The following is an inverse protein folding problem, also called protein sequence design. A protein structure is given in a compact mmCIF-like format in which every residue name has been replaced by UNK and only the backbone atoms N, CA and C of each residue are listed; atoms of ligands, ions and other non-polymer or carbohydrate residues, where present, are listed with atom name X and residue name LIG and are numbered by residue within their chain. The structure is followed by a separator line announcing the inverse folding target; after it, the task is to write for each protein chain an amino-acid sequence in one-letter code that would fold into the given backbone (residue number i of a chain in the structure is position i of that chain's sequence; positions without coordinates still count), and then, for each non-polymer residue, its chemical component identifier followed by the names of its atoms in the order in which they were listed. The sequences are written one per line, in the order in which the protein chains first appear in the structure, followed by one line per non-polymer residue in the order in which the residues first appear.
data_IF_813334477937
#
_entry.id   IF_813334477937
#
_cell.length_a   1.000
_cell.length_b   1.000
_cell.length_c   1.000
_cell.angle_alpha   90.00
_cell.angle_beta   90.00
_cell.angle_gamma   90.00
#
_symmetry.space_group_name_H-M   'P 1'
#
loop_
_entity.id
_entity.type
_entity.pdbx_description
1 polymer ?
#
# COMPACT_ATOMS: atom_id res chain seq x y z
N UNK A 1 2.72 12.87 -10.84
CA UNK A 1 3.23 12.04 -9.97
C UNK A 1 2.32 11.62 -8.70
N UNK A 2 2.54 10.11 -8.96
CA UNK A 2 2.37 9.92 -7.37
C UNK A 2 3.24 8.96 -6.56
N UNK A 3 2.83 9.48 -5.34
CA UNK A 3 3.73 8.80 -4.38
C UNK A 3 3.03 8.09 -3.76
N UNK A 4 3.81 6.85 -3.32
CA UNK A 4 3.52 5.65 -2.78
C UNK A 4 4.31 5.82 -0.98
N UNK A 5 4.07 5.76 -0.17
CA UNK A 5 4.36 6.20 0.86
C UNK A 5 5.12 4.69 1.93
N UNK A 6 6.03 4.10 1.41
CA UNK A 6 6.71 3.02 2.44
C UNK A 6 6.93 3.15 3.38
N UNK A 7 6.80 2.45 4.44
CA UNK A 7 7.09 2.60 6.01
C UNK A 7 8.11 0.98 6.57
N UNK A 8 8.90 1.94 7.59
CA UNK A 8 9.29 0.49 8.49
C UNK A 8 8.81 1.23 9.89
N UNK A 9 7.74 -0.13 10.66
CA UNK A 9 6.85 -0.03 11.48
C UNK A 9 7.35 -1.06 12.70
N UNK A 10 7.69 -0.65 13.87
CA UNK A 10 7.90 -1.68 14.87
C UNK A 10 7.32 -1.26 15.94
N UNK A 11 7.51 -2.64 16.96
CA UNK A 11 6.16 -2.31 18.10
C UNK A 11 6.67 -1.26 18.46
N UNK A 12 5.35 -0.69 19.29
CA UNK A 12 5.33 0.70 19.98
C UNK A 12 6.52 0.58 21.54
N UNK A 13 6.45 -0.16 22.22
CA UNK A 13 7.68 -0.67 22.96
C UNK A 13 9.29 -0.54 22.45
N UNK A 14 9.32 -0.91 21.46
CA UNK A 14 10.59 -0.98 20.40
C UNK A 14 11.45 -0.08 20.89
N UNK A 15 12.61 -0.79 21.15
CA UNK A 15 14.16 0.40 21.61
C UNK A 15 14.56 1.44 20.59
N UNK A 16 14.55 0.78 19.16
CA UNK A 16 15.13 1.63 18.41
C UNK A 16 14.50 2.98 18.30
N UNK A 17 15.21 3.81 17.87
CA UNK A 17 14.96 5.80 18.15
C UNK A 17 14.87 6.08 16.03
N UNK A 18 15.82 4.94 15.59
CA UNK A 18 15.94 5.80 14.68
C UNK A 18 16.23 4.51 13.38
N UNK A 19 16.14 4.47 11.98
CA UNK A 19 16.45 3.01 11.92
C UNK A 19 18.20 2.53 11.39
N UNK A 20 19.09 3.22 11.58
CA UNK A 20 20.61 3.21 11.85
C UNK A 20 20.78 2.07 13.57
N UNK A 21 19.65 1.77 13.85
CA UNK A 21 19.58 1.21 15.17
C UNK A 21 19.24 -0.42 15.25
N UNK A 22 18.37 -0.34 13.65
CA UNK A 22 17.91 -1.78 13.32
C UNK A 22 18.96 -2.83 12.24
N UNK A 23 20.56 -2.46 12.76
CA UNK A 23 21.47 -2.73 12.13
C UNK A 23 21.04 -4.36 12.12
N UNK A 24 20.79 -5.23 13.02
CA UNK A 24 20.70 -6.30 13.60
C UNK A 24 19.06 -7.01 13.74
N UNK A 25 18.04 -6.28 13.17
CA UNK A 25 16.69 -6.45 13.11
C UNK A 25 16.48 -6.92 11.59
N UNK A 26 15.41 -8.42 11.72
CA UNK A 26 14.78 -9.06 11.12
C UNK A 26 13.79 -8.02 10.39
N UNK A 27 13.82 -7.95 8.89
CA UNK A 27 12.42 -6.83 8.85
C UNK A 27 11.81 -8.46 7.79
N UNK A 28 10.31 -8.14 8.50
CA UNK A 28 9.54 -8.63 7.39
C UNK A 28 9.14 -7.89 6.15
N UNK A 29 8.92 -8.40 4.93
CA UNK A 29 7.95 -7.81 4.06
C UNK A 29 7.07 -9.12 3.29
N UNK A 30 5.93 -8.57 2.82
CA UNK A 30 5.56 -9.59 2.06
C UNK A 30 5.61 -9.56 0.36
N UNK A 31 5.49 -10.46 -0.37
CA UNK A 31 6.19 -11.02 -1.56
C UNK A 31 5.36 -10.51 -2.73
N UNK A 32 3.85 -10.78 -2.31
CA UNK A 32 2.38 -11.15 -3.06
C UNK A 32 2.26 -9.72 -3.39
N UNK A 33 2.70 -8.16 -3.14
CA UNK A 33 1.51 -7.32 -3.71
C UNK A 33 3.01 -6.32 -3.34
N UNK A 34 2.66 -5.17 -4.19
CA UNK A 34 4.07 -4.23 -4.11
C UNK A 34 5.50 -4.67 -3.88
N UNK A 35 5.46 -5.61 -4.43
CA UNK A 35 7.20 -6.14 -4.56
C UNK A 35 8.42 -5.21 -4.83
N UNK A 36 7.80 -4.01 -6.19
CA UNK A 36 8.77 -3.38 -6.55
C UNK A 36 9.18 -1.69 -5.61
N UNK A 37 8.06 -1.66 -4.49
CA UNK A 37 7.90 -0.40 -3.95
C UNK A 37 8.97 -1.35 -2.54
N UNK A 38 8.85 -2.48 -2.06
CA UNK A 38 9.56 -3.03 -1.36
C UNK A 38 11.21 -3.42 -1.80
N UNK A 39 11.47 -3.88 -2.62
CA UNK A 39 12.86 -3.86 -3.46
C UNK A 39 13.73 -1.87 -3.44
N UNK A 40 12.79 -1.46 -3.99
CA UNK A 40 13.29 0.15 -3.43
C UNK A 40 13.33 0.63 -2.19
N UNK A 41 12.45 0.26 -1.34
CA UNK A 41 12.84 0.49 0.62
C UNK A 41 13.77 -0.12 0.62
N UNK A 42 14.10 -1.20 0.80
CA UNK A 42 15.09 -2.47 0.84
C UNK A 42 16.33 -1.81 0.30
N UNK A 43 16.64 -1.43 -0.68
CA UNK A 43 17.64 -0.81 -1.57
C UNK A 43 17.94 0.56 -0.85
N UNK A 44 16.78 1.16 -0.33
CA UNK A 44 17.23 2.58 0.79
C UNK A 44 17.57 2.50 1.88
N UNK A 45 17.06 1.24 2.43
CA UNK A 45 17.79 0.85 4.30
C UNK A 45 18.93 0.32 4.05
N UNK A 46 19.68 -0.20 2.92
CA UNK A 46 21.18 -0.73 2.64
C UNK A 46 22.22 0.06 2.91
N UNK A 47 21.55 1.29 1.86
CA UNK A 47 22.03 2.92 1.56
C UNK A 47 22.40 3.47 3.38
N UNK A 48 20.99 3.46 4.20
CA UNK A 48 21.26 3.96 5.07
C UNK A 48 21.83 3.53 6.27
N UNK A 49 21.63 1.84 6.36
CA UNK A 49 21.96 1.03 7.67
C UNK A 49 23.86 0.79 7.15
N UNK A 50 23.66 0.90 5.59
CA UNK A 50 25.27 0.62 5.60
C UNK A 50 25.16 -0.94 5.37
N UNK A 51 24.28 -1.90 5.58
CA UNK A 51 24.66 -3.53 5.41
C UNK A 51 23.34 -3.93 4.51
N UNK A 52 22.98 -4.95 3.75
CA UNK A 52 22.29 -5.53 3.54
C UNK A 52 21.04 -5.80 4.87
N UNK A 53 19.95 -5.39 4.73
CA UNK A 53 18.94 -5.76 6.17
C UNK A 53 18.92 -7.40 5.69
N UNK A 54 18.79 -7.99 6.61
CA UNK A 54 18.26 -9.35 7.37
C UNK A 54 16.61 -9.54 7.03
N UNK A 55 15.96 -9.89 5.74
CA UNK A 55 15.11 -9.69 5.70
C UNK A 55 14.41 -11.38 5.18
N UNK A 56 12.77 -11.56 6.16
CA UNK A 56 12.00 -12.36 6.45
C UNK A 56 10.73 -12.42 5.33
N UNK A 57 10.71 -13.04 4.30
CA UNK A 57 9.73 -12.77 3.23
C UNK A 57 8.50 -13.49 4.14
N UNK A 58 6.98 -12.91 3.75
CA UNK A 58 5.63 -13.67 4.23
C UNK A 58 4.88 -13.56 2.98
N UNK A 59 3.79 -14.16 2.68
CA UNK A 59 3.42 -14.65 1.51
C UNK A 59 1.74 -13.68 1.67
N UNK A 60 1.56 -12.97 2.76
CA UNK A 60 0.89 -11.86 3.10
C UNK A 60 1.06 -10.89 4.14
N UNK A 61 0.09 -9.47 4.11
CA UNK A 61 0.30 -8.69 4.98
C UNK A 61 0.51 -9.11 6.49
N UNK A 62 -0.89 -9.67 6.53
CA UNK A 62 -1.59 -10.16 7.92
C UNK A 62 -0.83 -11.29 8.45
N UNK A 63 -0.10 -11.94 8.13
CA UNK A 63 1.55 -12.86 8.03
C UNK A 63 2.05 -12.24 8.76
N UNK A 64 2.68 -10.78 8.21
CA UNK A 64 3.65 -10.41 8.41
C UNK A 64 3.46 -9.81 9.72
N UNK A 65 2.02 -8.61 9.53
CA UNK A 65 1.40 -8.24 10.67
C UNK A 65 1.40 -8.72 12.29
N UNK A 66 1.44 -9.83 12.04
CA UNK A 66 1.18 -11.18 13.35
C UNK A 66 2.73 -11.38 13.67
N UNK A 67 3.27 -11.52 12.79
CA UNK A 67 4.89 -11.94 13.25
C UNK A 67 5.60 -10.64 13.73
N UNK A 68 5.43 -9.39 13.60
CA UNK A 68 5.73 -8.04 14.42
C UNK A 68 5.10 -8.25 15.77
N UNK A 69 4.08 -8.64 15.74
CA UNK A 69 3.47 -8.64 17.07
C UNK A 69 3.84 -9.81 18.13
N UNK A 70 3.77 -11.11 17.38
CA UNK A 70 4.58 -12.36 18.24
C UNK A 70 6.24 -11.90 18.31
N UNK A 71 6.93 -11.22 17.58
CA UNK A 71 8.15 -10.88 17.62
C UNK A 71 9.13 -12.18 17.26
N UNK A 72 8.43 -12.57 16.03
CA UNK A 72 8.93 -13.27 14.76
C UNK A 72 9.94 -12.50 13.88
N UNK A 73 9.77 -10.87 14.00
CA UNK A 73 10.76 -10.05 13.14
C UNK A 73 10.43 -9.07 14.03
N UNK A 74 11.67 -8.30 14.00
CA UNK A 74 11.56 -6.73 14.48
C UNK A 74 11.02 -5.90 13.80
N UNK A 75 11.06 -5.90 12.74
CA UNK A 75 10.29 -4.67 11.86
C UNK A 75 10.01 -5.60 10.65
N UNK A 76 8.39 -4.74 10.53
CA UNK A 76 7.79 -4.41 9.32
C UNK A 76 8.09 -3.53 8.00
N UNK A 77 7.83 -4.07 6.86
CA UNK A 77 8.03 -3.15 5.48
C UNK A 77 6.40 -3.01 5.07
N UNK A 78 6.08 -2.26 4.38
CA UNK A 78 4.87 -2.26 3.76
C UNK A 78 4.59 -0.67 3.25
N UNK A 79 3.77 -0.62 2.66
CA UNK A 79 2.88 0.49 1.99
C UNK A 79 1.63 1.16 3.28
N UNK A 80 2.17 2.71 3.52
CA UNK A 80 1.46 2.88 4.52
C UNK A 80 -0.30 2.63 4.29
N UNK A 81 -0.88 2.84 2.98
CA UNK A 81 -2.60 2.26 2.55
C UNK A 81 -2.63 1.09 2.76
N UNK A 82 -1.72 0.10 3.25
CA UNK A 82 -1.87 -0.67 3.69
C UNK A 82 -2.69 -1.22 5.37
N UNK A 83 -2.45 0.16 6.59
CA UNK A 83 -2.47 -0.06 7.58
C UNK A 83 -4.41 -0.13 8.16
N UNK A 84 -4.93 0.27 6.81
CA UNK A 84 -6.56 0.23 7.07
C UNK A 84 -7.00 -1.32 6.87
N UNK A 85 -6.26 -1.89 6.06
CA UNK A 85 -6.65 -3.35 6.12
C UNK A 85 -6.42 -4.15 7.32
N UNK A 86 -5.26 -3.89 7.82
CA UNK A 86 -5.44 -4.69 9.37
C UNK A 86 -6.09 -4.05 10.31
N UNK A 87 -6.86 -3.03 10.39
CA UNK A 87 -7.95 -2.89 11.34
C UNK A 87 -8.73 -4.01 11.24
N UNK A 88 -9.40 -4.34 10.21
CA UNK A 88 -10.58 -5.16 10.40
C UNK A 88 -9.84 -6.78 10.98
N UNK A 89 -8.45 -7.06 10.50
CA UNK A 89 -8.23 -8.61 10.82
C UNK A 89 -7.39 -8.29 12.31
N UNK A 90 -6.66 -7.83 12.87
CA UNK A 90 -6.17 -7.43 14.20
C UNK A 90 -6.32 -6.22 14.82
N UNK A 91 -6.97 -6.47 15.81
CA UNK A 91 -8.12 -5.52 16.82
C UNK A 91 -7.07 -4.81 17.56
N UNK A 92 -6.81 -3.12 17.23
CA UNK A 92 -5.82 -2.53 17.93
C UNK A 92 -4.27 -2.06 17.00
N UNK A 93 -4.07 -2.76 15.66
CA UNK A 93 -3.11 -3.27 15.61
C UNK A 93 -2.11 -1.94 15.40
N UNK A 94 -2.87 -0.68 15.02
CA UNK A 94 -2.27 0.92 14.90
C UNK A 94 -1.40 1.32 16.55
N UNK A 95 -2.29 0.75 17.40
CA UNK A 95 -1.91 1.34 18.94
C UNK A 95 -0.68 0.10 19.46
N UNK A 96 -0.49 -0.79 18.76
CA UNK A 96 0.70 -1.35 19.33
C UNK A 96 1.78 -1.37 18.25
N UNK A 97 1.69 -0.63 17.25
CA UNK A 97 3.01 -0.14 16.07
C UNK A 97 3.52 1.00 16.42
N UNK A 98 4.76 2.02 16.04
CA UNK A 98 5.26 2.98 15.60
C UNK A 98 5.71 2.84 14.35
N UNK A 99 5.23 3.90 13.50
CA UNK A 99 6.50 4.42 12.26
C UNK A 99 7.88 4.54 12.58
N UNK A 100 8.85 3.98 12.71
CA UNK A 100 10.51 4.02 12.42
C UNK A 100 11.09 5.06 11.39
N UNK A 101 10.70 4.61 10.25
CA UNK A 101 11.40 5.42 9.28
C UNK A 101 10.28 5.24 7.90
N UNK A 102 9.96 6.44 7.23
CA UNK A 102 9.03 6.57 6.03
C UNK A 102 9.81 7.02 4.66
N UNK A 103 9.22 6.85 3.71
CA UNK A 103 10.93 6.80 2.25
C UNK A 103 9.44 6.77 1.34
N UNK A 104 8.96 8.31 0.93
CA UNK A 104 8.07 8.52 -0.21
C UNK A 104 8.61 8.24 -2.02
N UNK A 105 7.91 7.10 -2.64
CA UNK A 105 8.17 6.81 -3.72
C UNK A 105 7.54 7.55 -4.77
N UNK A 106 7.84 8.30 -5.77
CA UNK A 106 7.54 9.55 -6.38
C UNK A 106 7.32 8.73 -7.86
N UNK A 107 6.34 8.60 -8.32
CA UNK A 107 6.50 7.63 -9.67
C UNK A 107 5.24 8.61 -10.47
N UNK A 108 6.26 8.67 -11.55
CA UNK A 108 5.48 10.03 -13.29
C UNK A 108 4.48 9.20 -13.47
N UNK A 109 3.18 9.93 -13.35
CA UNK A 109 2.00 9.38 -14.47
C UNK A 109 2.28 9.80 -15.43
N UNK A 110 1.81 8.79 -16.85
CA UNK A 110 2.37 9.27 -18.28
C UNK A 110 1.11 10.38 -18.31
N UNK A 111 1.22 10.90 -19.09
CA UNK A 111 0.31 12.10 -19.83
C UNK A 111 -0.67 11.11 -20.80
N UNK A 112 -1.54 10.51 -20.70
CA UNK A 112 -2.69 10.27 -21.73
C UNK A 112 -2.81 11.89 -22.70
N UNK A 113 -2.48 12.14 -23.72
CA UNK A 113 -2.97 12.51 -24.46
C UNK A 113 -4.78 12.25 -25.05
N UNK A 114 -5.27 12.45 -24.01
CA UNK A 114 -6.35 11.96 -24.72
C UNK A 114 -7.64 13.12 -25.47
N UNK A 115 -7.52 12.84 -26.59
CA UNK A 115 -8.74 13.91 -27.46
C UNK A 115 -9.84 13.50 -26.64
N UNK A 116 -10.21 14.79 -26.16
CA UNK A 116 -11.95 14.76 -25.45
C UNK A 116 -13.19 14.44 -26.78
N UNK A 117 -12.26 14.52 -27.94
CA UNK A 117 -13.71 14.07 -29.69
C UNK A 117 -13.76 12.68 -29.47
N UNK A 118 -12.86 12.20 -28.97
CA UNK A 118 -13.26 10.40 -29.12
C UNK A 118 -13.50 9.78 -27.77
N UNK A 119 -13.72 8.53 -27.45
CA UNK A 119 -14.78 7.86 -26.17
C UNK A 119 -13.44 7.73 -25.41
N UNK A 120 -13.84 8.07 -24.29
CA UNK A 120 -12.76 7.95 -22.99
C UNK A 120 -13.71 7.14 -21.95
N UNK A 121 -12.69 6.96 -20.89
CA UNK A 121 -13.11 6.24 -19.43
C UNK A 121 -12.33 7.42 -18.55
N UNK A 122 -13.53 7.58 -17.49
CA UNK A 122 -12.77 8.07 -16.26
C UNK A 122 -13.39 7.15 -15.15
N UNK A 123 -12.27 6.58 -14.37
CA UNK A 123 -12.57 5.98 -12.91
C UNK A 123 -12.98 7.04 -12.02
N UNK A 124 -14.15 7.27 -11.61
CA UNK A 124 -14.13 7.69 -10.38
C UNK A 124 -14.53 6.56 -8.60
N UNK A 125 -13.46 7.36 -7.96
CA UNK A 125 -13.71 6.76 -6.60
C UNK A 125 -14.01 7.85 -5.62
N UNK A 126 -15.08 7.11 -4.92
CA UNK A 126 -15.21 7.80 -3.43
C UNK A 126 -14.58 7.47 -2.19
N UNK A 127 -13.64 8.42 -1.53
CA UNK A 127 -13.38 7.56 -0.30
C UNK A 127 -14.25 8.27 0.82
N UNK A 128 -14.16 6.84 1.82
CA UNK A 128 -15.08 6.86 3.15
C UNK A 128 -14.77 7.92 4.29
N UNK A 129 -13.45 8.32 4.13
CA UNK A 129 -13.28 9.15 4.90
C UNK A 129 -13.18 11.06 4.30
N UNK A 130 -13.39 11.85 5.56
CA UNK A 130 -13.46 13.06 5.94
C UNK A 130 -12.26 13.70 6.07
N UNK A 131 -11.84 14.61 5.01
CA UNK A 131 -10.46 14.95 4.74
C UNK A 131 -10.04 15.18 3.59
N UNK A 132 -8.58 15.39 3.41
CA UNK A 132 -8.11 16.18 1.86
C UNK A 132 -7.73 14.70 1.00
N UNK A 133 -7.93 14.66 -0.28
CA UNK A 133 -7.91 13.87 -1.16
C UNK A 133 -6.25 13.21 -1.17
N UNK A 134 -5.06 13.78 -0.40
CA UNK A 134 -4.40 12.88 -0.50
C UNK A 134 -4.22 11.53 0.59
N UNK A 135 -5.39 11.41 1.58
CA UNK A 135 -5.42 10.96 2.69
C UNK A 135 -6.13 9.21 1.78
N UNK A 136 -5.16 8.22 2.54
CA UNK A 136 -4.93 6.93 2.02
C UNK A 136 -6.48 6.23 2.81
N UNK A 137 -7.16 5.81 1.61
CA UNK A 137 -8.56 5.51 2.40
C UNK A 137 -9.09 4.13 1.46
N UNK A 138 -9.60 3.59 1.75
CA UNK A 138 -10.70 2.45 0.86
C UNK A 138 -11.73 3.38 0.54
N UNK A 139 -11.79 2.94 -1.00
CA UNK A 139 -13.05 3.38 -2.10
C UNK A 139 -14.40 2.02 -1.99
N UNK A 140 -15.35 3.44 -1.20
CA UNK A 140 -16.14 2.56 -1.14
C UNK A 140 -17.11 3.11 -2.43
N UNK A 141 -17.02 3.76 -3.60
CA UNK A 141 -17.54 4.06 -4.58
C UNK A 141 -16.86 3.68 -5.59
N UNK A 142 -16.87 2.87 -6.49
CA UNK A 142 -16.11 2.73 -7.48
C UNK A 142 -16.95 2.87 -8.97
N UNK A 143 -17.14 3.53 -9.51
CA UNK A 143 -17.54 4.33 -10.39
C UNK A 143 -16.31 4.36 -11.94
N UNK A 144 -17.22 3.92 -13.28
CA UNK A 144 -16.21 4.06 -14.36
C UNK A 144 -17.66 4.71 -15.23
N UNK A 145 -16.91 5.91 -15.26
CA UNK A 145 -18.18 6.57 -16.26
C UNK A 145 -16.95 6.56 -17.79
N UNK A 146 -17.65 5.62 -18.80
CA UNK A 146 -17.40 5.65 -20.42
C UNK A 146 -18.40 7.11 -20.98
N UNK A 147 -17.48 7.54 -21.59
CA UNK A 147 -18.25 8.89 -22.18
C UNK A 147 -17.87 8.66 -23.66
N UNK A 148 -19.02 8.82 -24.37
CA UNK A 148 -18.64 8.74 -26.07
C UNK A 148 -19.17 10.12 -26.33
N UNK A 149 -18.58 11.42 -26.76
CA UNK A 149 -18.73 12.47 -27.00
C UNK A 149 -19.24 12.61 -28.76
N UNK A 150 -18.96 11.74 -29.33
CA UNK A 150 -19.64 11.78 -30.82
C UNK A 150 -21.17 10.95 -30.73
N UNK A 151 -21.38 10.77 -30.36
CA UNK A 151 -22.83 9.91 -29.97
C UNK A 151 -23.65 10.56 -28.48
N UNK A 152 -23.25 11.61 -27.89
CA UNK A 152 -23.14 12.53 -26.68
C UNK A 152 -23.66 11.62 -25.33
N UNK A 153 -23.24 10.03 -25.40
CA UNK A 153 -24.00 8.91 -24.26
C UNK A 153 -22.85 9.31 -23.13
N UNK A 154 -23.51 8.57 -21.88
CA UNK A 154 -22.46 8.62 -20.58
C UNK A 154 -22.68 7.13 -20.62
N UNK A 155 -22.21 6.16 -20.24
CA UNK A 155 -22.83 4.78 -19.40
C UNK A 155 -21.87 5.26 -18.25
N UNK A 156 -22.99 4.67 -16.97
CA UNK A 156 -22.45 4.59 -15.60
C UNK A 156 -21.67 2.90 -15.33
N UNK A 157 -21.02 3.03 -15.09
CA UNK A 157 -20.92 0.87 -14.40
C UNK A 157 -20.41 1.72 -12.77
N UNK A 158 -21.21 0.58 -12.11
CA UNK A 158 -21.05 0.67 -10.45
C UNK A 158 -20.28 -0.58 -10.81
N UNK A 159 -19.28 -0.36 -9.82
CA UNK A 159 -18.35 -1.70 -9.13
C UNK A 159 -18.52 -1.75 -7.41
N UNK A 160 -19.09 -2.82 -6.97
CA UNK A 160 -19.24 -3.08 -5.53
C UNK A 160 -17.90 -3.43 -4.88
N UNK A 161 -17.69 -2.63 -3.90
CA UNK A 161 -16.20 -2.24 -3.15
C UNK A 161 -16.14 -3.55 -2.79
N UNK A 162 -17.14 -4.71 -2.41
CA UNK A 162 -17.00 -6.01 -1.66
C UNK A 162 -17.11 -7.30 -2.81
N UNK A 163 -16.15 -6.61 -4.54
CA UNK A 163 -16.27 -7.67 -5.15
C UNK A 163 -15.38 -8.75 -5.00
N UNK A 164 -15.71 -9.98 -4.59
CA UNK A 164 -14.58 -11.06 -4.58
C UNK A 164 -13.68 -11.73 -5.34
N UNK A 165 -12.94 -10.72 -5.81
CA UNK A 165 -12.58 -11.49 -7.73
C UNK A 165 -10.64 -11.69 -7.79
N UNK A 166 -10.32 -12.50 -8.43
CA UNK A 166 -8.85 -12.79 -8.60
C UNK A 166 -8.55 -11.57 -8.85
N UNK A 167 -7.14 -11.13 -8.29
CA UNK A 167 -6.61 -9.80 -8.26
C UNK A 167 -5.18 -10.61 -9.14
N UNK A 168 -4.83 -9.88 -10.81
CA UNK A 168 -3.63 -10.53 -11.37
C UNK A 168 -2.53 -9.73 -10.54
N UNK A 169 -1.68 -11.35 -10.70
CA UNK A 169 -0.07 -11.00 -9.59
C UNK A 169 0.09 -11.59 -8.60
N UNK A 170 -1.81 -11.78 -7.92
CA UNK A 170 -1.43 -12.54 -6.41
C UNK A 170 -2.05 -13.72 -6.69
N UNK A 171 -2.02 -14.46 -5.75
CA UNK A 171 -2.60 -15.91 -5.93
C UNK A 171 -3.77 -15.81 -4.51
N UNK A 172 -4.56 -16.48 -5.23
CA UNK A 172 -5.77 -16.20 -4.51
C UNK A 172 -6.72 -15.09 -4.65
N UNK A 173 -8.04 -15.35 -4.53
CA UNK A 173 -9.01 -14.12 -4.70
C UNK A 173 -9.10 -13.09 -3.04
N UNK A 174 -9.23 -12.16 -3.66
CA UNK A 174 -9.11 -10.81 -2.62
C UNK A 174 -10.47 -9.71 -2.98
N UNK A 175 -10.91 -9.71 -1.65
CA UNK A 175 -12.11 -8.62 -1.28
C UNK A 175 -11.56 -7.33 -1.74
#
# INVERSE_FOLDING_TARGET
YKTDNMIVVVKKEDSAQSILDTENYIFGVQTAADRTNNEKMLTKLTTLIGQEPNVKEFTTIQEEAQALLDGRIEAAIYNEAFNSLFADDIEGYEDQIRILYQYGIDTKLEKVDQSVTEPFNVYISGIDVYGPISTNSRSDVNIIATVNPKTRQVLLTTTPRDYYVLLPGVSGNQR
#
